data_IF_700958892703
#
_entry.id   IF_700958892703
#
_cell.length_a   1.000
_cell.length_b   1.000
_cell.length_c   1.000
_cell.angle_alpha   90.00
_cell.angle_beta   90.00
_cell.angle_gamma   90.00
#
_symmetry.space_group_name_H-M   'P 1'
#
loop_
_entity.id
_entity.type
_entity.pdbx_description
1 polymer ?
#
# COMPACT_ATOMS: atom_id res chain seq x y z
N UNK A 1 4.52 3.24 1.58
CA UNK A 1 6.03 2.52 1.19
C UNK A 1 5.27 0.98 0.98
N UNK A 2 6.40 0.18 0.99
CA UNK A 2 5.79 -1.52 0.69
C UNK A 2 6.55 -2.11 -0.90
N UNK A 3 5.68 -1.02 -1.59
CA UNK A 3 5.36 -1.70 -3.04
C UNK A 3 7.22 -1.75 -3.67
N UNK A 4 8.16 -1.02 -3.40
CA UNK A 4 9.56 -1.06 -3.34
C UNK A 4 10.35 -2.37 -2.38
N UNK A 5 10.08 -2.10 -1.31
CA UNK A 5 10.35 -3.23 -0.34
C UNK A 5 9.97 -4.27 -0.68
N UNK A 6 8.82 -4.68 -1.52
CA UNK A 6 8.85 -6.26 -1.77
C UNK A 6 9.54 -6.83 -3.51
N UNK A 7 10.03 -5.61 -3.94
CA UNK A 7 10.75 -6.24 -5.06
C UNK A 7 11.53 -7.69 -4.85
N UNK A 8 11.72 -8.23 -6.16
CA UNK A 8 12.28 -9.53 -5.40
C UNK A 8 13.94 -9.82 -5.68
N UNK A 9 14.31 -8.79 -6.66
CA UNK A 9 15.81 -8.94 -6.67
C UNK A 9 15.99 -7.85 -5.40
N UNK A 10 15.89 -6.81 -4.41
CA UNK A 10 15.91 -6.05 -3.53
C UNK A 10 15.35 -6.51 -2.49
N UNK A 11 14.45 -7.51 -2.33
CA UNK A 11 13.02 -7.65 -1.33
C UNK A 11 13.67 -7.61 0.19
N UNK A 12 13.16 -6.11 1.01
CA UNK A 12 13.09 -6.01 2.51
C UNK A 12 12.44 -6.97 3.30
N UNK A 13 13.20 -7.77 4.23
CA UNK A 13 12.67 -8.66 4.49
C UNK A 13 11.11 -8.66 5.49
N UNK A 14 10.14 -9.07 5.81
CA UNK A 14 8.82 -8.48 6.53
C UNK A 14 8.84 -8.01 7.77
N UNK A 15 10.42 -8.70 8.76
CA UNK A 15 10.27 -8.00 9.96
C UNK A 15 11.29 -6.88 9.77
N UNK A 16 12.03 -6.43 9.20
CA UNK A 16 12.49 -5.29 8.50
C UNK A 16 11.72 -4.16 8.47
N UNK A 17 10.75 -4.30 7.42
CA UNK A 17 9.91 -3.62 6.79
C UNK A 17 9.03 -3.27 7.94
N UNK A 18 8.50 -4.06 9.38
CA UNK A 18 7.43 -3.85 10.12
C UNK A 18 8.61 -2.93 11.08
N UNK A 19 9.86 -3.04 11.68
CA UNK A 19 10.38 -2.39 12.49
C UNK A 19 10.83 -1.04 11.54
N UNK A 20 10.97 -0.89 10.55
CA UNK A 20 10.82 0.89 10.03
C UNK A 20 9.54 1.25 9.96
N UNK A 21 8.38 0.65 9.68
CA UNK A 21 7.20 1.52 10.01
C UNK A 21 7.15 1.82 11.45
N UNK A 22 7.32 0.83 12.30
CA UNK A 22 7.05 0.92 13.59
C UNK A 22 7.52 2.54 14.50
N UNK A 23 9.37 2.27 13.67
CA UNK A 23 10.01 3.91 14.16
C UNK A 23 9.60 4.75 13.30
N UNK A 24 9.43 4.97 12.22
CA UNK A 24 8.26 6.09 11.74
C UNK A 24 7.10 6.30 13.03
N UNK A 25 6.45 5.52 12.94
CA UNK A 25 5.35 5.94 13.90
C UNK A 25 5.63 6.29 14.86
N UNK A 26 6.73 6.14 15.68
CA UNK A 26 7.36 6.30 16.90
C UNK A 26 7.42 8.07 17.41
N UNK A 27 8.48 7.86 15.36
CA UNK A 27 8.93 9.29 15.55
C UNK A 27 7.82 10.54 15.30
N UNK A 28 6.53 10.19 14.51
CA UNK A 28 5.61 11.27 14.60
C UNK A 28 4.60 11.51 15.23
N UNK A 29 4.25 10.08 16.24
CA UNK A 29 3.25 9.89 16.96
C UNK A 29 1.93 9.39 16.42
N UNK A 30 1.73 7.88 16.69
CA UNK A 30 0.20 7.11 16.52
C UNK A 30 -0.74 7.74 15.93
N UNK A 31 -1.06 8.84 16.83
CA UNK A 31 -2.62 9.37 16.38
C UNK A 31 -2.84 10.41 15.22
N UNK A 32 -1.13 10.47 14.90
CA UNK A 32 -1.46 11.27 13.94
C UNK A 32 -0.93 10.55 12.35
N UNK A 33 -0.48 9.76 12.51
CA UNK A 33 -0.34 8.71 11.11
C UNK A 33 -1.34 7.74 10.83
N UNK A 34 -1.42 8.05 9.22
CA UNK A 34 -2.54 7.08 8.82
C UNK A 34 -1.62 6.35 7.43
N UNK A 35 -1.36 5.05 8.19
CA UNK A 35 -0.58 4.07 7.47
C UNK A 35 -1.62 3.46 6.38
N UNK A 36 -0.95 3.54 5.00
CA UNK A 36 -1.47 3.11 3.87
C UNK A 36 -0.78 1.60 3.36
N UNK A 37 -1.17 0.34 3.15
CA UNK A 37 -0.36 -0.35 2.29
C UNK A 37 -0.46 -0.36 1.07
N UNK A 38 0.88 -1.12 0.93
CA UNK A 38 1.04 -1.06 -0.84
C UNK A 38 -0.10 -1.33 -1.80
N UNK A 39 -0.14 -0.50 -3.33
CA UNK A 39 -1.16 -1.44 -4.00
C UNK A 39 -0.81 -2.31 -4.68
N UNK A 40 -1.96 -3.28 -5.80
CA UNK A 40 -1.79 -4.46 -6.39
C UNK A 40 -1.13 -3.93 -7.67
N UNK A 41 -0.47 -4.86 -8.36
CA UNK A 41 0.56 -4.25 -9.82
C UNK A 41 -0.09 -5.77 -10.56
N UNK A 42 -0.01 -5.25 -11.90
CA UNK A 42 -0.18 -5.82 -12.35
C UNK A 42 0.66 -6.68 -13.25
N UNK A 43 0.26 -8.05 -12.45
CA UNK A 43 1.66 -8.83 -12.51
C UNK A 43 2.10 -9.75 -14.33
N UNK A 44 1.38 -9.00 -15.36
CA UNK A 44 1.54 -9.31 -16.68
C UNK A 44 2.84 -8.24 -16.95
N UNK A 45 2.75 -7.12 -16.55
CA UNK A 45 3.72 -6.38 -16.57
C UNK A 45 4.33 -6.27 -15.89
N UNK A 46 4.50 -6.63 -14.54
CA UNK A 46 5.40 -6.82 -13.58
C UNK A 46 5.96 -8.01 -13.06
N UNK A 47 7.31 -8.48 -13.19
CA UNK A 47 7.67 -9.44 -13.00
C UNK A 47 8.45 -9.43 -11.60
N UNK A 48 8.66 -8.73 -11.54
CA UNK A 48 9.97 -8.65 -10.36
C UNK A 48 8.96 -8.44 -8.91
N UNK A 49 7.43 -8.25 -9.06
CA UNK A 49 6.80 -8.50 -7.64
C UNK A 49 5.45 -9.22 -7.75
N UNK A 50 5.17 -9.42 -7.14
CA UNK A 50 3.77 -10.46 -6.94
C UNK A 50 2.60 -9.95 -6.06
N UNK A 51 1.30 -9.79 -6.76
CA UNK A 51 0.18 -9.16 -5.63
C UNK A 51 -0.06 -10.44 -4.38
N UNK A 52 0.28 -11.61 -4.01
CA UNK A 52 0.94 -12.59 -2.77
C UNK A 52 1.78 -11.68 -1.94
N UNK A 53 2.97 -11.69 -2.58
CA UNK A 53 4.08 -10.82 -1.76
C UNK A 53 3.02 -9.10 -1.66
N UNK A 54 2.52 -8.73 -2.51
CA UNK A 54 2.19 -7.28 -1.76
C UNK A 54 1.38 -7.39 -1.07
N UNK A 55 0.57 -8.27 -0.84
CA UNK A 55 -0.76 -8.78 0.24
C UNK A 55 0.29 -9.21 1.97
N UNK A 56 1.04 -9.77 1.56
CA UNK A 56 2.17 -9.96 2.83
C UNK A 56 2.41 -8.76 3.67
N UNK A 57 3.11 -7.61 2.58
CA UNK A 57 3.71 -6.00 3.10
C UNK A 57 1.74 -5.46 3.60
N UNK A 58 1.33 -5.89 3.37
CA UNK A 58 -0.19 -4.71 3.71
C UNK A 58 -0.71 -5.70 4.85
N UNK A 59 -0.37 -7.38 4.71
CA UNK A 59 -0.42 -7.28 6.44
C UNK A 59 0.62 -6.90 7.83
N UNK A 60 1.17 -6.68 7.13
CA UNK A 60 2.50 -5.81 8.15
C UNK A 60 2.17 -4.39 8.39
N UNK A 61 1.45 -4.00 7.11
CA UNK A 61 0.83 -2.49 7.60
C UNK A 61 0.13 -2.09 8.60
N UNK A 62 -1.59 -3.54 8.23
CA UNK A 62 -2.26 -3.32 9.14
C UNK A 62 -1.86 -3.83 11.02
N UNK A 63 -0.77 -4.91 10.72
CA UNK A 63 -0.31 -5.26 12.17
C UNK A 63 0.10 -4.06 12.51
N UNK A 64 0.78 -3.16 11.99
CA UNK A 64 1.74 -2.07 12.86
C UNK A 64 0.98 -1.20 12.92
N UNK A 65 -0.10 -1.02 12.57
CA UNK A 65 -1.41 -0.20 12.90
C UNK A 65 -1.81 -0.46 13.79
N UNK A 66 -2.29 -1.73 14.08
CA UNK A 66 -3.10 -2.03 15.42
C UNK A 66 -1.88 -2.18 16.90
N UNK A 67 -1.10 -2.19 16.54
CA UNK A 67 -0.08 -2.14 17.55
C UNK A 67 0.33 -1.54 18.14
N UNK A 68 0.23 -0.04 17.46
CA UNK A 68 0.70 1.45 17.37
C UNK A 68 -0.45 2.09 17.57
N UNK A 69 -1.81 1.71 17.63
CA UNK A 69 -2.79 1.97 17.59
C UNK A 69 -2.87 2.95 16.32
N UNK A 70 -1.93 3.44 15.18
CA UNK A 70 -2.21 4.15 14.13
C UNK A 70 -3.82 4.19 13.53
N UNK A 71 -3.74 5.03 12.59
CA UNK A 71 -5.13 4.91 11.62
C UNK A 71 -4.69 4.12 10.12
N UNK A 72 -5.19 3.34 9.84
CA UNK A 72 -5.09 2.16 8.56
C UNK A 72 -5.54 1.94 7.53
N UNK A 73 -5.16 2.45 6.58
CA UNK A 73 -6.26 2.07 4.73
C UNK A 73 -5.27 1.03 3.85
N UNK A 74 -6.19 0.23 4.17
CA UNK A 74 -5.90 -1.38 3.26
C UNK A 74 -6.34 -1.00 2.01
N UNK A 75 -4.87 0.10 0.95
CA UNK A 75 -5.34 -0.18 0.07
C UNK A 75 -5.52 -1.12 -0.93
N UNK A 76 -4.29 -2.12 -0.50
CA UNK A 76 -4.19 -3.39 -1.22
C UNK A 76 -5.72 -4.06 -1.71
N UNK A 77 -6.46 -4.33 -0.56
CA UNK A 77 -7.77 -4.85 -0.43
C UNK A 77 -8.65 -4.33 -1.07
N UNK A 78 -8.93 -3.13 -0.98
CA UNK A 78 -9.29 -1.91 -2.22
C UNK A 78 -9.62 -1.81 -3.53
N UNK A 79 -8.35 -2.09 -3.71
CA UNK A 79 -7.96 -2.03 -5.14
C UNK A 79 -8.52 -3.37 -5.70
N UNK A 80 -7.89 -4.41 -5.22
CA UNK A 80 -7.71 -6.12 -5.52
C UNK A 80 -9.08 -6.34 -5.70
N UNK A 81 -9.87 -6.32 -5.32
CA UNK A 81 -11.31 -6.74 -5.36
C UNK A 81 -12.16 -6.34 -6.32
N UNK A 82 -11.92 -4.90 -6.77
CA UNK A 82 -12.17 -4.70 -8.15
C UNK A 82 -11.97 -5.27 -9.60
N UNK A 83 -13.24 -6.21 -10.17
CA UNK A 83 -12.75 -6.98 -11.18
C UNK A 83 -12.29 -6.38 -11.78
N UNK A 84 -11.63 -4.94 -12.30
CA UNK A 84 -10.81 -4.80 -13.33
C UNK A 84 -9.91 -3.47 -12.31
N UNK A 85 -9.16 -4.31 -12.01
CA UNK A 85 -8.00 -3.57 -10.42
C UNK A 85 -7.14 -2.62 -11.17
N UNK A 86 -6.03 -3.66 -12.19
CA UNK A 86 -5.59 -3.24 -13.70
C UNK A 86 -5.57 -1.45 -14.14
N UNK A 87 -6.58 -1.42 -14.09
CA UNK A 87 -6.97 0.45 -14.84
C UNK A 87 -6.41 0.86 -13.55
N UNK A 88 -6.18 0.91 -12.36
CA UNK A 88 -6.02 1.62 -11.49
C UNK A 88 -4.17 2.16 -12.06
N UNK A 89 -3.64 0.92 -12.55
CA UNK A 89 -2.38 1.11 -12.70
C UNK A 89 -1.71 1.70 -14.18
N UNK A 90 -2.77 1.94 -14.90
CA UNK A 90 -2.48 2.32 -16.14
C UNK A 90 -1.92 3.60 -16.75
N UNK A 91 -0.99 4.01 -16.38
CA UNK A 91 -0.32 5.22 -16.49
C UNK A 91 0.18 5.03 -18.18
N UNK A 92 1.06 6.55 -18.39
CA UNK A 92 1.46 6.40 -19.95
C UNK A 92 2.35 5.65 -20.14
N UNK A 93 3.21 5.03 -19.69
CA UNK A 93 4.58 4.38 -19.76
C UNK A 93 3.86 2.69 -19.85
N UNK A 94 2.44 2.54 -19.28
CA UNK A 94 1.87 1.17 -19.05
C UNK A 94 2.52 0.19 -18.29
N UNK A 95 3.34 0.91 -17.36
CA UNK A 95 4.34 -0.28 -17.04
C UNK A 95 3.61 -1.26 -15.66
N UNK A 96 2.00 -1.19 -15.43
CA UNK A 96 1.38 -2.12 -14.42
C UNK A 96 1.66 -1.73 -13.14
N UNK A 97 2.43 -0.60 -12.54
CA UNK A 97 2.62 -0.44 -11.42
C UNK A 97 2.91 1.06 -10.65
N UNK A 98 3.33 1.86 -11.67
CA UNK A 98 2.37 3.19 -11.56
C UNK A 98 1.21 4.03 -11.30
N UNK A 99 0.06 4.75 -11.35
CA UNK A 99 -1.02 4.81 -10.97
C UNK A 99 -1.31 5.62 -12.18
N UNK A 100 -2.59 5.21 -12.95
CA UNK A 100 -2.70 6.20 -14.12
C UNK A 100 -3.69 7.48 -13.24
N UNK A 101 -4.36 8.70 -13.76
CA UNK A 101 -5.62 9.38 -13.24
C UNK A 101 -6.61 8.52 -12.61
N UNK A 102 -6.71 7.03 -13.11
CA UNK A 102 -8.16 6.43 -12.32
C UNK A 102 -7.54 6.28 -10.65
N UNK A 103 -6.64 5.57 -11.17
CA UNK A 103 -5.61 4.97 -9.65
C UNK A 103 -5.39 5.92 -8.79
N UNK A 104 -4.85 7.34 -9.05
CA UNK A 104 -4.88 8.80 -8.63
C UNK A 104 -6.32 8.98 -7.31
N UNK A 105 -7.34 9.00 -8.37
CA UNK A 105 -8.44 9.67 -8.21
C UNK A 105 -9.20 8.35 -7.54
N UNK A 106 -8.58 7.28 -7.77
CA UNK A 106 -9.49 6.20 -6.86
C UNK A 106 -9.29 6.57 -5.12
N UNK A 107 -7.62 6.43 -5.14
CA UNK A 107 -7.00 6.55 -4.05
C UNK A 107 -7.27 7.91 -3.10
N UNK A 108 -6.97 9.26 -3.97
CA UNK A 108 -7.49 10.08 -3.53
C UNK A 108 -8.94 10.18 -2.83
N UNK A 109 -9.91 9.57 -3.58
CA UNK A 109 -10.94 8.84 -2.59
C UNK A 109 -11.33 8.44 -1.42
N UNK A 110 -10.66 7.46 -1.34
CA UNK A 110 -10.26 6.42 -0.17
C UNK A 110 -9.72 7.57 0.91
N UNK A 111 -8.73 7.79 0.69
CA UNK A 111 -8.29 8.90 2.01
C UNK A 111 -9.37 10.09 2.58
N UNK A 112 -9.61 10.50 1.52
CA UNK A 112 -10.62 11.77 1.60
C UNK A 112 -11.83 10.99 2.77
N UNK A 113 -12.54 9.59 2.31
CA UNK A 113 -13.45 9.13 3.26
C UNK A 113 -12.87 8.46 4.39
N UNK A 114 -11.40 8.16 4.40
CA UNK A 114 -11.10 7.50 6.22
C UNK A 114 -10.42 8.96 6.82
N UNK A 115 -9.97 9.95 6.44
CA UNK A 115 -9.89 11.25 6.88
C UNK A 115 -11.17 11.53 7.87
N UNK A 116 -12.07 11.39 7.32
CA UNK A 116 -13.15 11.97 7.84
C UNK A 116 -14.03 11.24 8.72
N UNK A 117 -13.68 10.01 9.00
CA UNK A 117 -13.70 9.24 10.33
C UNK A 117 -12.51 9.23 11.02
N UNK A 118 -11.66 10.02 10.76
CA UNK A 118 -10.71 10.24 11.90
C UNK A 118 -10.33 11.93 12.50
N UNK A 119 -10.70 12.58 11.80
CA UNK A 119 -11.09 14.37 11.99
C UNK A 119 -12.62 14.20 12.50
#
# INVERSE_FOLDING_TARGET
MGTNDAVSFAQVPLQVYKENLEKIVSTISPEKVLLISPAPVDEVRQHNRTNEVLGQYADVVEEVAKETGSHFLNLYAEMIQEQHYKKFVEDDEKDGLHFGPQGYEYLAKLICEKLKGVL
#
